data_IF_715965938425
#
_entry.id   IF_715965938425
#
_cell.length_a   1.000
_cell.length_b   1.000
_cell.length_c   1.000
_cell.angle_alpha   90.00
_cell.angle_beta   90.00
_cell.angle_gamma   90.00
#
_symmetry.space_group_name_H-M   'P 1'
#
loop_
_entity.id
_entity.type
_entity.pdbx_description
1 polymer ?
#
# COMPACT_ATOMS: atom_id res chain seq x y z
N UNK A 1 21.49 -18.91 27.32
CA UNK A 1 20.80 -19.51 25.73
C UNK A 1 21.57 -18.25 24.98
N UNK A 2 22.47 -18.56 23.62
CA UNK A 2 22.64 -17.42 23.03
C UNK A 2 21.62 -16.89 22.11
N UNK A 3 21.40 -15.65 22.40
CA UNK A 3 20.77 -14.89 22.05
C UNK A 3 20.47 -15.06 20.58
N UNK A 4 19.24 -15.76 19.70
CA UNK A 4 18.79 -16.24 18.40
C UNK A 4 18.55 -14.69 17.44
N UNK A 5 19.46 -14.33 16.95
CA UNK A 5 19.63 -13.44 15.48
C UNK A 5 18.59 -13.47 15.40
N UNK A 6 17.53 -12.84 15.70
CA UNK A 6 16.41 -12.17 14.55
C UNK A 6 16.92 -11.45 13.55
N UNK A 7 16.66 -11.99 12.27
CA UNK A 7 17.75 -11.45 10.98
C UNK A 7 17.47 -10.02 10.66
N UNK A 8 16.76 -9.68 11.00
CA UNK A 8 15.85 -7.97 10.45
C UNK A 8 15.82 -7.21 11.77
N UNK A 9 16.46 -7.09 12.38
CA UNK A 9 16.97 -6.19 13.25
C UNK A 9 18.38 -5.87 13.58
N UNK A 10 18.90 -6.39 12.74
CA UNK A 10 20.42 -6.16 12.31
C UNK A 10 20.61 -4.56 12.40
N UNK A 11 21.90 -4.33 12.84
CA UNK A 11 22.34 -2.86 12.99
C UNK A 11 21.57 -2.16 14.38
N UNK A 12 20.31 -2.19 14.64
CA UNK A 12 19.27 -1.70 15.42
C UNK A 12 19.63 -1.74 16.99
N UNK A 13 20.58 -1.09 17.55
CA UNK A 13 21.32 -1.37 18.95
C UNK A 13 20.58 0.21 19.58
N UNK A 14 19.49 0.27 20.32
CA UNK A 14 19.03 1.19 20.72
C UNK A 14 18.80 0.97 22.55
N UNK A 15 19.70 1.63 22.98
CA UNK A 15 19.53 1.90 24.69
C UNK A 15 18.65 2.69 25.14
N UNK A 16 18.12 2.34 26.26
CA UNK A 16 17.37 3.45 26.81
C UNK A 16 18.19 4.27 27.66
N UNK A 17 17.61 5.62 28.12
CA UNK A 17 18.71 6.45 29.06
C UNK A 17 18.83 5.20 30.20
N UNK A 18 19.85 4.86 30.89
CA UNK A 18 20.02 4.77 31.94
C UNK A 18 19.16 5.47 33.11
N UNK A 19 18.48 4.67 34.09
CA UNK A 19 17.29 5.25 34.91
C UNK A 19 17.80 4.71 35.95
N UNK A 20 18.14 6.31 36.81
CA UNK A 20 18.85 5.90 38.26
C UNK A 20 17.74 6.58 39.24
N UNK A 21 17.07 5.94 40.47
CA UNK A 21 16.08 6.23 41.31
C UNK A 21 16.55 5.93 42.65
N UNK A 22 16.13 6.35 43.78
CA UNK A 22 16.91 6.28 44.99
C UNK A 22 15.17 5.75 45.39
N UNK A 23 15.38 4.68 46.47
CA UNK A 23 14.31 4.15 47.01
C UNK A 23 14.52 4.17 48.25
N UNK A 24 13.71 3.91 49.41
CA UNK A 24 13.75 4.05 50.95
C UNK A 24 13.18 2.69 51.24
N UNK A 25 12.47 1.74 50.33
CA UNK A 25 11.67 1.00 50.61
C UNK A 25 12.32 -0.34 49.77
N UNK A 26 11.57 -1.32 50.26
CA UNK A 26 12.39 -3.22 49.86
C UNK A 26 11.82 -3.27 48.80
N UNK A 27 10.69 -2.57 47.86
CA UNK A 27 10.67 -2.68 46.43
C UNK A 27 10.98 -1.40 45.72
N UNK A 28 11.76 -1.96 44.62
CA UNK A 28 11.44 -0.70 43.63
C UNK A 28 11.00 -1.21 41.93
N UNK A 29 10.61 -0.46 41.45
CA UNK A 29 9.21 -0.32 40.43
C UNK A 29 10.32 0.64 39.53
N UNK A 30 10.93 -0.08 38.01
CA UNK A 30 11.87 0.58 36.88
C UNK A 30 10.79 1.33 36.29
N UNK A 31 10.72 2.66 36.40
CA UNK A 31 10.24 4.09 35.44
C UNK A 31 10.06 3.40 34.37
N UNK A 32 10.29 2.68 33.05
CA UNK A 32 10.51 2.80 31.75
C UNK A 32 9.74 4.16 31.18
N UNK A 33 10.36 4.42 30.49
CA UNK A 33 9.83 6.23 30.08
C UNK A 33 9.72 5.39 28.24
N UNK A 34 9.76 4.73 27.59
CA UNK A 34 9.74 4.35 26.31
C UNK A 34 9.21 2.62 26.41
N UNK A 35 8.66 2.67 25.03
CA UNK A 35 8.11 1.03 25.02
C UNK A 35 9.46 0.30 24.13
N UNK A 36 9.44 -0.46 25.04
CA UNK A 36 11.19 -0.82 24.08
C UNK A 36 10.92 -2.52 24.29
N UNK A 37 11.09 -3.28 23.46
CA UNK A 37 11.45 -4.92 23.86
C UNK A 37 13.01 -4.68 23.62
N UNK A 38 13.83 -6.25 24.22
CA UNK A 38 14.84 -6.83 24.03
C UNK A 38 15.71 -6.89 24.82
N UNK A 39 16.87 -7.13 25.12
CA UNK A 39 17.61 -7.46 26.50
C UNK A 39 17.81 -6.92 27.24
N UNK A 40 17.49 -6.49 28.83
CA UNK A 40 17.59 -5.93 30.22
C UNK A 40 18.27 -6.80 31.04
N UNK A 41 19.07 -5.63 31.51
CA UNK A 41 20.17 -5.73 32.18
C UNK A 41 19.93 -4.88 33.47
N UNK A 42 19.73 -5.08 34.49
CA UNK A 42 19.25 -4.41 36.07
C UNK A 42 20.54 -4.55 36.78
N UNK A 43 20.98 -3.54 37.59
CA UNK A 43 21.94 -3.80 38.87
C UNK A 43 21.64 -2.66 39.33
N UNK A 44 21.90 -2.94 40.93
CA UNK A 44 21.21 -2.62 41.82
C UNK A 44 22.92 -2.29 42.70
N UNK A 45 22.64 -1.51 43.71
CA UNK A 45 23.77 -0.58 44.79
C UNK A 45 22.79 -0.48 45.79
N UNK A 46 23.42 -1.20 46.73
CA UNK A 46 23.15 -0.50 48.39
C UNK A 46 23.75 0.31 49.21
N UNK A 47 23.59 0.80 49.84
CA UNK A 47 24.46 1.15 51.07
C UNK A 47 23.99 0.72 52.64
N UNK A 48 24.65 -0.60 53.05
CA UNK A 48 24.21 -0.71 54.72
C UNK A 48 25.44 -0.43 55.85
N UNK A 49 25.36 0.39 56.36
CA UNK A 49 26.04 1.12 57.08
C UNK A 49 26.99 1.70 56.51
N UNK A 50 28.45 1.05 56.31
CA UNK A 50 29.78 1.67 55.76
C UNK A 50 29.64 0.60 54.19
N UNK A 51 28.85 -0.29 54.38
CA UNK A 51 29.25 -1.33 53.19
C UNK A 51 28.58 -1.08 51.72
N UNK A 52 29.03 -1.11 50.56
CA UNK A 52 27.79 -1.00 49.64
C UNK A 52 28.19 -2.20 48.70
N UNK A 53 27.04 -3.13 48.68
CA UNK A 53 26.36 -4.43 48.58
C UNK A 53 26.16 -3.63 47.09
N UNK A 54 26.09 -4.75 46.44
CA UNK A 54 26.25 -4.71 44.67
C UNK A 54 25.41 -6.06 43.98
N UNK A 55 24.20 -6.04 43.30
CA UNK A 55 23.46 -7.06 42.82
C UNK A 55 23.50 -6.73 41.43
N UNK A 56 23.25 -8.17 40.30
CA UNK A 56 23.21 -7.45 39.13
C UNK A 56 22.71 -8.79 38.39
N UNK A 57 21.61 -8.86 37.71
CA UNK A 57 20.80 -9.62 36.92
C UNK A 57 21.35 -9.29 35.55
N UNK A 58 21.18 -10.30 34.44
CA UNK A 58 21.62 -10.06 32.87
C UNK A 58 20.80 -11.23 32.48
N UNK A 59 20.55 -11.03 30.73
CA UNK A 59 19.93 -11.85 30.13
C UNK A 59 18.29 -11.89 30.07
N UNK A 60 17.54 -10.83 30.98
CA UNK A 60 16.08 -10.94 30.79
C UNK A 60 15.71 -10.56 29.39
N UNK A 61 14.66 -10.72 29.25
CA UNK A 61 14.16 -10.46 28.17
C UNK A 61 12.98 -9.41 28.08
N UNK A 62 12.34 -8.05 27.83
CA UNK A 62 11.39 -7.66 27.20
C UNK A 62 10.15 -8.56 25.90
N UNK A 63 9.39 -8.61 25.78
CA UNK A 63 8.89 -9.40 25.31
C UNK A 63 7.60 -8.76 24.71
N UNK A 64 7.13 -8.74 23.60
CA UNK A 64 5.96 -8.68 22.97
C UNK A 64 4.71 -9.61 23.49
N UNK A 65 3.49 -9.32 23.49
CA UNK A 65 2.23 -9.97 23.75
C UNK A 65 2.48 -11.00 22.58
N UNK A 66 2.39 -12.12 22.61
CA UNK A 66 2.29 -13.32 21.49
C UNK A 66 0.77 -13.05 21.00
N UNK A 67 -0.18 -12.19 21.25
CA UNK A 67 -1.49 -12.67 21.29
C UNK A 67 -2.15 -11.64 20.05
N UNK A 68 -2.90 -12.00 18.77
CA UNK A 68 -3.34 -11.30 17.77
C UNK A 68 -4.44 -10.22 18.81
N UNK A 69 -4.39 -9.34 18.43
CA UNK A 69 -5.57 -7.92 19.12
C UNK A 69 -6.49 -7.95 18.18
N UNK A 70 -7.40 -8.15 18.78
CA UNK A 70 -8.91 -8.07 18.25
C UNK A 70 -8.99 -6.85 17.18
N UNK A 71 -9.91 -7.16 16.06
CA UNK A 71 -10.58 -6.22 15.62
C UNK A 71 -11.46 -5.02 16.12
N UNK A 72 -12.08 -5.03 17.04
CA UNK A 72 -12.64 -4.17 18.18
C UNK A 72 -11.71 -3.32 18.30
N UNK A 73 -10.89 -3.61 19.70
CA UNK A 73 -9.52 -3.18 19.93
C UNK A 73 -8.88 -2.28 18.99
N UNK A 74 -8.65 -2.81 17.82
CA UNK A 74 -8.26 -1.84 16.26
C UNK A 74 -9.27 -0.53 16.42
N UNK A 75 -10.46 -1.05 16.06
CA UNK A 75 -11.29 0.23 15.39
C UNK A 75 -11.87 1.29 16.90
N UNK A 76 -11.57 0.40 18.23
CA UNK A 76 -11.63 1.69 19.70
C UNK A 76 -10.16 2.13 19.54
N UNK A 77 -9.32 2.05 18.95
CA UNK A 77 -7.65 2.81 18.60
C UNK A 77 -7.94 3.93 17.24
N UNK A 78 -8.91 3.90 16.82
CA UNK A 78 -9.16 4.81 16.09
C UNK A 78 -8.89 3.83 14.35
N UNK A 79 -9.11 2.72 14.08
CA UNK A 79 -8.44 2.38 13.00
C UNK A 79 -9.73 2.16 12.16
N UNK A 80 -10.02 2.37 11.01
CA UNK A 80 -10.91 2.40 10.63
C UNK A 80 -11.55 0.89 9.62
N UNK A 81 -12.61 0.45 8.88
CA UNK A 81 -12.71 -1.07 8.63
C UNK A 81 -11.93 -1.18 7.19
N UNK A 82 -11.77 -0.23 6.45
CA UNK A 82 -10.50 -0.08 5.51
C UNK A 82 -8.93 -0.92 6.25
N UNK A 83 -9.04 0.01 7.06
CA UNK A 83 -7.10 -0.88 8.16
C UNK A 83 -7.11 -1.75 8.45
N UNK A 84 -8.31 -2.19 9.01
CA UNK A 84 -8.74 -3.35 9.76
C UNK A 84 -8.79 -4.34 8.53
N UNK A 85 -9.45 -4.36 8.11
CA UNK A 85 -9.36 -5.19 6.33
C UNK A 85 -7.52 -5.45 6.07
N UNK A 86 -7.29 -4.30 5.81
CA UNK A 86 -5.74 -4.41 5.42
C UNK A 86 -5.07 -5.43 6.42
N UNK A 87 -5.09 -4.86 7.95
CA UNK A 87 -4.17 -5.21 8.68
C UNK A 87 -4.75 -7.40 9.21
N UNK A 88 -5.43 -7.19 8.40
CA UNK A 88 -5.84 -8.83 8.51
C UNK A 88 -5.47 -9.44 7.82
N UNK A 89 -5.10 -8.80 6.13
CA UNK A 89 -4.29 -9.61 4.95
C UNK A 89 -2.54 -9.47 5.78
N UNK A 90 -2.10 -8.32 6.07
CA UNK A 90 -0.40 -7.90 6.68
C UNK A 90 -0.29 -8.94 7.60
N UNK A 91 -0.98 -9.19 8.42
CA UNK A 91 -0.57 -9.54 9.74
C UNK A 91 -1.05 -10.90 10.26
N UNK A 92 -2.33 -11.36 10.06
CA UNK A 92 -3.34 -11.71 10.82
C UNK A 92 -3.29 -10.86 12.15
N UNK A 93 -3.65 -9.32 11.88
CA UNK A 93 -3.57 -9.16 13.21
C UNK A 93 -3.02 -8.93 14.45
N UNK A 94 -1.65 -9.35 13.88
CA UNK A 94 -0.12 -9.56 14.97
C UNK A 94 1.00 -8.23 14.74
N UNK A 95 0.99 -8.22 16.07
CA UNK A 95 2.17 -7.39 16.40
C UNK A 95 3.57 -8.01 16.31
N UNK A 96 3.83 -9.20 16.97
CA UNK A 96 4.56 -10.12 17.48
C UNK A 96 4.45 -11.56 16.74
N UNK A 97 5.43 -11.63 16.55
CA UNK A 97 5.27 -13.89 16.52
C UNK A 97 5.41 -14.11 17.35
N UNK A 98 3.91 -15.13 16.98
CA UNK A 98 2.74 -16.04 17.83
C UNK A 98 3.96 -17.46 18.50
N UNK A 99 4.73 -17.63 17.87
CA UNK A 99 5.34 -19.13 17.98
C UNK A 99 6.74 -19.54 17.56
N UNK A 100 6.87 -20.32 18.51
CA UNK A 100 8.57 -20.98 18.44
C UNK A 100 9.49 -19.97 19.61
N UNK A 101 10.91 -20.06 19.30
CA UNK A 101 11.74 -19.15 19.74
C UNK A 101 11.95 -18.26 19.64
N UNK A 102 11.17 -17.25 18.73
CA UNK A 102 11.08 -16.45 18.40
C UNK A 102 9.61 -15.38 19.30
N UNK A 103 8.79 -16.23 19.75
CA UNK A 103 7.90 -15.68 20.41
C UNK A 103 7.67 -14.16 20.97
N UNK A 104 6.89 -13.68 20.73
CA UNK A 104 7.65 -12.12 21.23
C UNK A 104 8.16 -11.33 20.60
N UNK A 105 8.93 -11.69 19.61
CA UNK A 105 9.68 -10.70 18.66
C UNK A 105 8.81 -9.81 17.80
N UNK A 106 9.26 -8.72 17.16
CA UNK A 106 7.97 -8.06 16.35
C UNK A 106 8.30 -9.14 15.35
N UNK A 107 6.84 -8.79 14.44
CA UNK A 107 6.53 -9.65 13.40
C UNK A 107 7.34 -9.04 12.21
N UNK A 108 8.36 -9.62 11.53
CA UNK A 108 8.64 -8.57 10.63
C UNK A 108 8.45 -9.61 8.84
N UNK A 109 8.28 -8.13 8.03
CA UNK A 109 7.98 -8.77 6.87
C UNK A 109 8.91 -10.02 6.50
N UNK A 110 8.17 -11.44 5.57
CA UNK A 110 8.94 -12.59 4.89
C UNK A 110 10.18 -12.02 3.66
N UNK A 111 9.80 -11.09 2.99
CA UNK A 111 10.41 -10.92 1.89
C UNK A 111 11.59 -9.76 2.42
N UNK A 112 11.97 -9.70 3.85
CA UNK A 112 13.25 -9.20 3.98
C UNK A 112 13.43 -7.65 3.86
N UNK A 113 12.14 -7.10 3.14
CA UNK A 113 12.38 -5.69 3.02
C UNK A 113 11.86 -4.68 4.18
N UNK A 114 12.01 -5.34 5.48
CA UNK A 114 11.80 -4.58 6.88
C UNK A 114 10.73 -4.34 7.21
N UNK A 115 9.23 -4.30 6.49
CA UNK A 115 8.18 -4.02 7.11
C UNK A 115 7.97 -5.32 8.31
N UNK A 116 7.48 -4.05 9.42
CA UNK A 116 6.75 -4.32 10.81
C UNK A 116 5.48 -4.60 11.38
N UNK A 117 5.04 -5.41 12.11
CA UNK A 117 3.97 -5.46 12.78
C UNK A 117 2.67 -5.55 12.36
N UNK A 118 1.33 -4.94 13.06
CA UNK A 118 0.32 -5.20 12.24
C UNK A 118 -0.24 -4.75 11.06
N UNK A 119 0.49 -3.44 10.66
CA UNK A 119 0.49 -2.85 9.08
C UNK A 119 1.30 -2.95 8.32
N UNK A 120 2.87 -3.91 8.89
CA UNK A 120 4.10 -4.15 8.10
C UNK A 120 4.59 -2.83 7.37
N UNK A 121 4.26 -1.68 8.34
CA UNK A 121 5.33 -0.32 7.80
C UNK A 121 6.93 -0.41 7.29
N UNK A 122 6.72 -0.76 6.08
CA UNK A 122 8.38 -0.80 5.73
C UNK A 122 8.76 0.43 4.92
N UNK A 123 8.43 1.33 4.42
CA UNK A 123 8.71 2.96 3.42
C UNK A 123 7.71 3.86 4.13
N UNK A 124 8.13 4.94 4.73
CA UNK A 124 8.98 5.20 5.38
C UNK A 124 9.98 3.54 6.43
N UNK A 125 11.37 3.67 6.84
CA UNK A 125 11.64 2.92 7.59
C UNK A 125 10.89 2.71 8.88
N UNK A 126 10.45 2.25 9.49
CA UNK A 126 9.79 2.24 10.67
C UNK A 126 10.64 2.46 11.95
N UNK A 127 9.72 3.37 12.55
CA UNK A 127 10.52 3.95 14.08
C UNK A 127 10.93 2.81 15.18
N UNK A 128 11.71 2.70 16.22
CA UNK A 128 11.17 1.55 17.07
C UNK A 128 10.19 1.76 17.95
N UNK A 129 9.72 2.88 18.19
CA UNK A 129 8.00 3.06 18.80
C UNK A 129 7.62 1.74 17.98
N UNK A 130 7.22 2.19 16.68
CA UNK A 130 6.39 1.67 15.76
C UNK A 130 6.81 -0.04 15.74
N UNK A 131 7.56 -0.24 16.10
CA UNK A 131 8.29 -1.85 16.32
C UNK A 131 7.84 -2.15 17.26
N UNK A 132 7.57 -1.49 18.27
CA UNK A 132 7.61 -2.37 19.45
C UNK A 132 5.83 -1.84 20.52
N UNK A 133 5.46 -0.77 19.88
CA UNK A 133 3.99 -0.43 20.03
C UNK A 133 2.72 -0.50 18.94
N UNK A 134 2.08 -2.01 19.45
CA UNK A 134 1.15 -1.74 18.14
C UNK A 134 0.62 -0.46 18.02
N UNK A 135 -0.12 0.10 18.80
CA UNK A 135 -0.48 1.36 18.99
C UNK A 135 0.38 2.45 17.87
N UNK A 136 1.37 2.11 18.37
CA UNK A 136 2.31 3.35 17.15
C UNK A 136 2.42 2.48 15.88
N UNK A 137 2.36 1.48 15.46
CA UNK A 137 2.20 1.05 14.14
C UNK A 137 1.03 1.37 13.29
N UNK A 138 0.23 0.87 13.77
CA UNK A 138 -1.36 1.33 14.02
C UNK A 138 -1.21 3.02 13.35
N UNK A 139 -0.89 3.69 14.19
CA UNK A 139 -1.20 5.10 13.48
C UNK A 139 -0.36 5.68 12.52
N UNK A 140 1.14 5.02 12.40
CA UNK A 140 1.85 4.76 11.16
C UNK A 140 1.14 4.34 10.51
N UNK A 141 0.70 3.54 10.21
CA UNK A 141 -0.36 2.64 9.11
C UNK A 141 -1.13 3.27 8.76
N UNK A 142 -2.02 4.11 9.41
CA UNK A 142 -3.22 4.68 9.08
C UNK A 142 -2.70 6.06 8.73
N UNK A 143 -1.25 7.25 8.92
CA UNK A 143 -0.88 8.14 8.08
C UNK A 143 -0.67 7.50 6.84
N UNK A 144 0.41 6.13 6.55
CA UNK A 144 0.51 6.28 5.37
C UNK A 144 -0.91 5.96 4.39
N UNK A 145 -2.12 4.94 4.76
CA UNK A 145 -3.08 4.71 4.25
C UNK A 145 -3.90 6.21 4.14
N UNK A 146 -4.06 7.03 4.58
CA UNK A 146 -4.66 8.37 4.43
C UNK A 146 -3.99 9.56 3.52
N UNK A 147 -2.53 9.24 3.79
CA UNK A 147 -1.85 9.82 2.09
C UNK A 147 -2.02 8.97 0.83
N UNK A 148 -2.39 7.89 1.18
CA UNK A 148 -2.55 6.96 -0.36
C UNK A 148 -3.73 7.25 -0.44
N UNK A 149 -5.00 7.62 0.24
CA UNK A 149 -6.47 7.58 -0.37
C UNK A 149 -6.43 9.04 -0.85
N UNK A 150 -5.66 9.95 -0.41
CA UNK A 150 -5.61 11.45 -0.60
C UNK A 150 -4.93 11.72 -2.22
N UNK A 151 -3.53 10.66 -2.68
CA UNK A 151 -2.98 10.81 -3.70
C UNK A 151 -4.17 9.65 -4.49
N UNK A 152 -4.74 8.85 -4.19
CA UNK A 152 -5.83 8.18 -5.43
C UNK A 152 -6.37 8.91 -5.59
N UNK A 153 -7.21 9.85 -4.79
CA UNK A 153 -8.49 10.61 -4.71
C UNK A 153 -8.08 11.91 -6.31
N UNK A 154 -6.59 12.80 -5.92
CA UNK A 154 -6.03 13.74 -6.78
C UNK A 154 -5.83 13.18 -7.93
N UNK A 155 -5.53 11.71 -7.84
CA UNK A 155 -4.81 11.14 -9.36
C UNK A 155 -6.50 11.33 -10.06
N UNK A 156 -7.41 10.28 -9.68
CA UNK A 156 -8.67 9.81 -9.91
C UNK A 156 -9.58 10.86 -10.80
N UNK A 157 -9.43 12.17 -9.54
CA UNK A 157 -10.49 13.58 -10.59
C UNK A 157 -9.27 14.33 -11.04
N UNK A 158 -8.42 13.71 -11.33
CA UNK A 158 -7.59 14.76 -12.91
C UNK A 158 -7.38 14.36 -13.66
N UNK A 159 -7.57 12.14 -13.73
CA UNK A 159 -7.50 11.42 -14.72
C UNK A 159 -8.52 12.00 -16.15
N UNK A 160 -9.41 12.84 -15.88
CA UNK A 160 -10.14 12.97 -16.98
C UNK A 160 -9.71 14.39 -18.21
N UNK A 161 -8.37 15.01 -17.28
CA UNK A 161 -7.46 16.02 -17.51
C UNK A 161 -6.22 15.84 -18.33
N UNK A 162 -5.72 14.27 -18.17
CA UNK A 162 -4.51 13.65 -18.41
C UNK A 162 -4.37 13.79 -20.11
N UNK A 163 -3.25 14.21 -20.41
CA UNK A 163 -2.97 13.86 -21.95
C UNK A 163 -3.36 12.49 -22.37
N UNK A 164 -3.37 11.32 -21.13
CA UNK A 164 -3.49 10.14 -21.84
C UNK A 164 -5.32 9.99 -21.94
N UNK A 165 -6.05 10.60 -21.61
CA UNK A 165 -7.59 10.70 -21.84
C UNK A 165 -8.07 11.26 -22.90
N UNK A 166 -7.10 12.81 -22.80
CA UNK A 166 -7.59 13.66 -23.68
C UNK A 166 -7.36 12.73 -25.69
N UNK A 167 -6.05 12.20 -25.61
CA UNK A 167 -5.59 11.06 -26.77
C UNK A 167 -6.84 10.21 -26.61
N UNK A 168 -7.81 9.63 -25.76
CA UNK A 168 -8.49 8.60 -26.22
C UNK A 168 -10.12 9.02 -26.51
N UNK A 169 -10.31 10.55 -26.33
CA UNK A 169 -11.33 11.26 -27.11
C UNK A 169 -11.16 11.52 -28.21
N UNK A 170 -9.89 12.08 -28.62
CA UNK A 170 -9.48 12.45 -29.84
C UNK A 170 -9.53 10.80 -30.79
N UNK A 171 -8.91 10.11 -30.42
CA UNK A 171 -9.17 8.47 -31.31
C UNK A 171 -10.36 8.31 -31.80
N UNK A 172 -11.50 8.46 -30.14
CA UNK A 172 -12.93 8.42 -30.41
C UNK A 172 -13.52 9.07 -31.37
N UNK A 173 -13.17 10.32 -31.79
CA UNK A 173 -14.02 11.07 -32.50
C UNK A 173 -13.48 10.71 -34.09
N UNK A 174 -12.26 10.81 -34.26
CA UNK A 174 -11.34 10.07 -35.08
C UNK A 174 -12.40 9.14 -35.97
N UNK A 175 -12.03 7.76 -35.23
CA UNK A 175 -13.21 6.31 -35.41
C UNK A 175 -14.57 7.02 -35.72
N UNK A 176 -15.35 7.51 -35.40
CA UNK A 176 -16.48 8.09 -35.48
C UNK A 176 -16.61 8.67 -37.22
N UNK A 177 -15.78 10.01 -36.86
CA UNK A 177 -15.31 10.32 -38.71
C UNK A 177 -15.12 9.41 -39.67
N UNK A 178 -14.70 8.69 -39.39
CA UNK A 178 -14.23 7.05 -40.32
C UNK A 178 -15.41 6.47 -40.56
N UNK A 179 -16.34 6.59 -39.70
CA UNK A 179 -17.19 5.18 -39.38
C UNK A 179 -18.32 6.01 -40.63
N UNK A 180 -18.65 7.15 -40.24
CA UNK A 180 -19.59 8.03 -41.27
C UNK A 180 -18.97 8.23 -42.38
N UNK A 181 -17.92 8.42 -42.59
CA UNK A 181 -17.16 8.52 -44.29
C UNK A 181 -17.15 6.94 -45.10
N UNK A 182 -17.99 6.04 -44.61
CA UNK A 182 -17.84 4.63 -45.08
C UNK A 182 -19.24 4.87 -45.83
N UNK A 183 -19.78 5.17 -47.46
CA UNK A 183 -20.88 5.03 -48.10
C UNK A 183 -21.44 3.72 -47.57
N UNK A 184 -22.76 4.25 -47.38
CA UNK A 184 -24.03 3.27 -47.33
C UNK A 184 -24.63 2.64 -48.81
N UNK A 185 -24.41 0.94 -48.59
CA UNK A 185 -24.58 0.21 -50.03
C UNK A 185 -25.67 0.87 -50.86
N UNK A 186 -25.23 1.36 -51.96
CA UNK A 186 -26.29 2.21 -52.90
C UNK A 186 -26.36 3.41 -53.07
N UNK A 187 -25.60 4.29 -52.00
CA UNK A 187 -25.59 5.60 -51.68
C UNK A 187 -24.73 5.92 -52.84
N UNK A 188 -25.32 7.21 -53.80
CA UNK A 188 -24.62 7.67 -54.47
C UNK A 188 -23.12 8.27 -54.11
N UNK A 189 -21.76 8.62 -54.57
CA UNK A 189 -20.87 9.19 -53.87
C UNK A 189 -21.29 10.87 -54.00
N UNK A 190 -21.39 11.59 -52.67
CA UNK A 190 -21.42 12.36 -52.41
C UNK A 190 -20.52 12.91 -51.50
N UNK A 191 -20.30 14.32 -51.11
CA UNK A 191 -19.36 14.96 -49.77
C UNK A 191 -19.75 14.28 -48.73
N UNK A 192 -19.31 13.48 -48.01
CA UNK A 192 -19.84 12.77 -46.38
C UNK A 192 -19.18 14.14 -45.45
N UNK A 193 -20.10 14.80 -44.89
CA UNK A 193 -19.66 15.51 -43.86
C UNK A 193 -19.71 14.89 -42.80
N UNK A 194 -18.30 14.93 -42.08
CA UNK A 194 -17.78 14.05 -40.50
C UNK A 194 -18.95 14.95 -39.30
N UNK A 195 -19.19 14.07 -38.69
CA UNK A 195 -20.02 14.42 -37.52
C UNK A 195 -19.06 15.37 -37.00
N UNK A 196 -20.10 16.49 -35.86
CA UNK A 196 -19.11 17.22 -35.41
C UNK A 196 -18.57 16.28 -34.23
N UNK A 197 -17.32 16.57 -33.97
CA UNK A 197 -16.82 16.41 -32.35
C UNK A 197 -17.74 16.01 -31.08
N UNK A 198 -17.77 14.66 -30.55
CA UNK A 198 -18.06 14.84 -29.32
C UNK A 198 -17.39 15.29 -28.14
N UNK A 199 -18.35 15.65 -27.33
CA UNK A 199 -17.48 16.56 -25.71
C UNK A 199 -17.99 14.99 -24.85
N UNK A 200 -16.53 14.65 -24.61
CA UNK A 200 -17.33 13.47 -23.52
C UNK A 200 -16.11 13.61 -22.54
N UNK A 201 -17.05 13.28 -21.49
CA UNK A 201 -17.11 13.58 -19.93
C UNK A 201 -16.64 11.69 -19.17
N UNK A 202 -16.11 12.05 -18.66
CA UNK A 202 -15.95 10.95 -17.46
C UNK A 202 -16.41 11.35 -15.77
N UNK A 203 -17.42 10.35 -15.18
CA UNK A 203 -18.10 10.83 -13.95
C UNK A 203 -16.84 10.72 -12.97
N UNK A 204 -17.05 12.29 -12.06
CA UNK A 204 -16.59 11.51 -10.96
C UNK A 204 -16.02 10.63 -10.01
N UNK A 205 -15.21 10.19 -9.59
CA UNK A 205 -14.79 8.97 -8.83
C UNK A 205 -15.48 8.94 -8.05
N UNK A 206 -16.07 7.59 -7.47
CA UNK A 206 -16.55 7.36 -6.33
C UNK A 206 -15.83 6.60 -5.09
N UNK A 207 -16.26 7.09 -3.93
CA UNK A 207 -15.55 6.94 -3.03
C UNK A 207 -15.00 5.16 -2.73
N UNK A 208 -15.41 4.10 -3.15
CA UNK A 208 -15.26 3.02 -3.64
C UNK A 208 -13.72 2.93 -4.56
N UNK A 209 -14.19 3.55 -5.57
CA UNK A 209 -12.82 3.51 -6.25
C UNK A 209 -11.92 4.38 -5.47
N UNK A 210 -11.44 5.30 -5.05
CA UNK A 210 -10.82 5.81 -4.45
C UNK A 210 -10.53 4.85 -3.35
N UNK A 211 -11.45 4.43 -2.54
CA UNK A 211 -10.91 3.19 -2.08
C UNK A 211 -9.84 2.24 -1.91
N UNK A 212 -10.16 1.46 -3.09
CA UNK A 212 -9.71 0.85 -3.66
C UNK A 212 -8.27 0.97 -4.72
N UNK A 213 -8.02 2.39 -5.20
CA UNK A 213 -6.61 2.38 -5.44
C UNK A 213 -5.91 2.44 -4.46
N UNK A 214 -6.48 3.37 -3.25
CA UNK A 214 -5.94 3.72 -1.86
C UNK A 214 -5.05 2.59 -1.01
N UNK A 215 -6.27 1.13 -1.24
CA UNK A 215 -5.40 0.07 -0.41
C UNK A 215 -4.65 -0.51 -1.85
N UNK A 216 -4.57 -0.38 -2.79
CA UNK A 216 -3.82 -0.96 -3.83
C UNK A 216 -1.96 -0.13 -3.62
N UNK A 217 -2.22 1.39 -3.59
CA UNK A 217 -1.34 2.18 -3.23
C UNK A 217 -0.62 1.54 -1.93
N UNK A 218 -1.56 1.58 -1.18
CA UNK A 218 -0.50 1.07 0.35
C UNK A 218 0.30 0.12 0.52
N UNK A 219 -0.28 -0.97 -0.16
CA UNK A 219 0.78 -2.10 -0.36
C UNK A 219 1.90 -1.83 -1.82
N UNK A 220 1.55 -0.85 -2.26
CA UNK A 220 2.99 -0.10 -3.30
C UNK A 220 3.47 -0.45 -4.52
N UNK A 221 3.69 0.55 -5.39
CA UNK A 221 3.63 0.17 -7.00
C UNK A 221 4.58 -0.78 -7.38
N UNK A 222 5.63 -1.43 -6.31
CA UNK A 222 6.56 -1.73 -7.01
C UNK A 222 7.84 -1.16 -7.38
N UNK A 223 8.75 -1.53 -7.93
CA UNK A 223 10.38 -1.15 -8.07
C UNK A 223 9.87 -0.52 -9.57
N UNK A 224 10.75 0.84 -9.50
CA UNK A 224 10.63 1.85 -10.83
C UNK A 224 9.30 2.00 -11.24
N UNK A 225 8.73 2.45 -10.34
CA UNK A 225 7.17 3.05 -10.40
C UNK A 225 6.97 4.18 -9.93
N UNK A 226 6.56 5.62 -10.06
CA UNK A 226 6.85 6.20 -9.22
C UNK A 226 5.56 6.02 -8.37
N UNK A 227 5.67 6.23 -7.10
CA UNK A 227 5.06 6.69 -5.68
C UNK A 227 4.80 8.09 -6.16
N UNK A 228 3.24 8.36 -6.37
CA UNK A 228 3.27 10.02 -6.34
C UNK A 228 3.00 10.64 -4.90
N UNK A 229 3.59 9.99 -4.42
CA UNK A 229 3.54 10.05 -2.99
C UNK A 229 4.88 10.49 -2.27
N UNK A 230 5.93 9.95 -3.35
CA UNK A 230 7.44 9.77 -2.88
C UNK A 230 8.02 11.45 -3.54
N UNK A 231 8.91 11.78 -2.27
CA UNK A 231 9.37 12.27 -3.37
C UNK A 231 9.87 12.58 -4.40
N UNK A 232 10.35 13.75 -5.61
CA UNK A 232 10.35 13.37 -6.55
C UNK A 232 12.14 13.18 -7.02
N UNK A 233 12.44 11.87 -8.10
CA UNK A 233 13.53 11.23 -8.02
C UNK A 233 14.49 12.00 -8.11
N UNK A 234 15.52 12.07 -7.76
CA UNK A 234 16.95 12.23 -8.28
C UNK A 234 17.07 12.52 -9.25
N UNK A 235 17.85 13.85 -10.04
CA UNK A 235 17.39 14.01 -11.73
C UNK A 235 18.42 12.96 -12.38
N UNK A 236 19.15 12.05 -11.52
CA UNK A 236 19.96 10.66 -12.31
C UNK A 236 19.59 9.30 -12.81
N UNK A 237 17.83 9.12 -12.21
CA UNK A 237 17.55 8.12 -12.13
C UNK A 237 16.94 7.31 -13.41
N UNK A 238 16.81 6.57 -13.62
CA UNK A 238 15.69 6.03 -15.08
C UNK A 238 14.80 6.69 -15.02
N UNK A 239 14.18 6.99 -16.47
CA UNK A 239 12.82 6.99 -16.48
C UNK A 239 11.77 6.22 -15.93
N UNK A 240 11.16 6.76 -14.89
CA UNK A 240 10.34 6.16 -13.93
C UNK A 240 9.17 6.27 -15.01
N UNK A 241 8.21 4.32 -14.77
CA UNK A 241 7.26 4.48 -15.44
C UNK A 241 6.25 4.83 -14.33
N UNK A 242 5.10 4.79 -15.70
CA UNK A 242 3.27 5.35 -14.74
C UNK A 242 2.75 3.69 -14.24
N UNK A 243 2.32 4.20 -13.29
CA UNK A 243 2.01 3.18 -12.68
C UNK A 243 0.79 2.43 -13.21
N UNK A 244 0.04 1.32 -13.61
CA UNK A 244 -1.22 0.60 -13.70
C UNK A 244 -2.32 1.09 -12.45
N UNK A 245 -2.62 2.47 -12.48
CA UNK A 245 -4.19 2.32 -11.59
C UNK A 245 -5.21 1.77 -11.43
N UNK A 246 -5.52 1.25 -10.56
CA UNK A 246 -6.68 0.38 -10.47
C UNK A 246 -7.77 0.65 -11.16
N UNK A 247 -7.98 1.94 -11.30
CA UNK A 247 -9.55 2.49 -12.27
C UNK A 247 -8.88 3.41 -13.62
N UNK A 248 -9.23 2.90 -14.66
CA UNK A 248 -9.14 3.83 -16.33
C UNK A 248 -10.30 4.08 -16.87
N UNK A 249 -10.33 4.74 -17.94
CA UNK A 249 -11.73 5.35 -18.58
C UNK A 249 -12.16 3.90 -19.44
N UNK A 250 -12.87 2.93 -19.88
CA UNK A 250 -13.14 1.52 -20.07
C UNK A 250 -13.08 2.13 -21.66
N UNK A 251 -12.46 1.01 -22.12
CA UNK A 251 -12.16 1.15 -23.79
C UNK A 251 -12.72 0.05 -24.16
N UNK A 252 -13.02 0.03 -25.65
CA UNK A 252 -12.90 -1.11 -26.70
C UNK A 252 -12.18 -1.35 -27.08
N UNK A 253 -11.62 -2.89 -27.27
CA UNK A 253 -10.10 -3.26 -26.78
C UNK A 253 -10.37 -4.36 -28.40
N UNK A 254 -11.72 -4.60 -29.05
CA UNK A 254 -11.89 -5.53 -29.73
C UNK A 254 -10.67 -4.99 -31.12
N UNK A 255 -10.69 -3.55 -31.42
CA UNK A 255 -8.85 -3.19 -31.96
C UNK A 255 -7.76 -3.03 -30.96
N UNK A 256 -7.03 -4.21 -30.53
CA UNK A 256 -6.05 -4.10 -30.04
C UNK A 256 -5.04 -2.67 -30.30
N UNK A 257 -4.86 -2.59 -31.52
CA UNK A 257 -4.15 -1.52 -31.94
C UNK A 257 -4.45 0.16 -31.63
N UNK A 258 -5.83 -0.10 -31.73
CA UNK A 258 -6.68 1.56 -31.27
C UNK A 258 -7.92 0.94 -30.70
N UNK A 259 -7.50 0.97 -29.49
CA UNK A 259 -8.51 0.95 -28.78
C UNK A 259 -9.20 2.47 -28.68
N UNK A 260 -10.64 1.95 -28.14
CA UNK A 260 -11.73 3.24 -28.56
C UNK A 260 -12.34 3.60 -27.21
N UNK A 261 -12.62 4.46 -26.33
CA UNK A 261 -13.51 4.56 -25.77
C UNK A 261 -14.79 4.02 -25.84
N UNK A 262 -15.26 3.66 -24.69
CA UNK A 262 -16.91 2.97 -24.55
C UNK A 262 -17.27 4.05 -23.91
N UNK A 263 -18.34 4.83 -24.88
CA UNK A 263 -19.17 6.06 -24.45
C UNK A 263 -20.56 5.88 -24.83
N UNK A 264 -21.60 6.16 -23.77
CA UNK A 264 -23.14 6.69 -23.93
C UNK A 264 -23.23 7.93 -24.68
N UNK A 265 -23.52 8.30 -25.96
CA UNK A 265 -24.11 8.93 -26.51
C UNK A 265 -25.51 9.86 -26.09
N UNK A 266 -25.46 11.53 -25.57
CA UNK A 266 -26.49 11.82 -25.47
C UNK A 266 -27.28 12.13 -26.49
N UNK A 267 -28.64 12.03 -26.55
CA UNK A 267 -29.75 12.19 -27.70
C UNK A 267 -29.72 13.51 -28.49
N UNK A 268 -28.66 14.71 -28.22
CA UNK A 268 -28.54 15.72 -28.54
C UNK A 268 -27.21 15.59 -29.21
N UNK A 269 -26.58 14.52 -29.68
CA UNK A 269 -25.56 13.99 -30.07
C UNK A 269 -24.22 15.06 -30.32
N UNK A 270 -24.08 16.10 -28.90
CA UNK A 270 -22.97 16.90 -28.94
C UNK A 270 -22.16 16.37 -27.69
N UNK A 271 -22.43 15.80 -27.09
CA UNK A 271 -21.74 15.17 -25.77
C UNK A 271 -22.49 13.82 -25.54
N UNK A 272 -21.07 13.01 -24.83
CA UNK A 272 -21.29 11.84 -24.54
C UNK A 272 -20.45 11.43 -23.15
N UNK A 273 -20.77 10.60 -22.28
CA UNK A 273 -20.33 10.16 -20.88
C UNK A 273 -19.48 8.60 -21.46
N UNK A 274 -18.05 8.69 -20.98
CA UNK A 274 -17.55 7.74 -20.73
C UNK A 274 -17.48 6.98 -19.02
N UNK A 275 -16.75 5.69 -19.23
CA UNK A 275 -17.33 4.93 -18.17
C UNK A 275 -16.16 4.57 -17.58
N UNK A 276 -15.81 4.42 -15.78
CA UNK A 276 -14.96 3.82 -15.23
C UNK A 276 -14.82 2.19 -15.72
N UNK A 277 -13.43 1.73 -15.47
CA UNK A 277 -12.98 0.82 -15.93
C UNK A 277 -12.08 0.03 -14.57
N UNK A 278 -12.34 -1.01 -13.87
CA UNK A 278 -11.80 -1.44 -12.97
C UNK A 278 -10.33 -2.48 -13.94
N UNK A 279 -9.13 -2.09 -13.35
CA UNK A 279 -8.09 -2.96 -14.15
C UNK A 279 -8.19 -4.35 -13.44
N UNK A 280 -8.24 -6.01 -14.04
CA UNK A 280 -8.44 -6.99 -13.32
C UNK A 280 -6.81 -7.12 -13.47
N UNK A 281 -6.88 -8.33 -12.21
CA UNK A 281 -5.72 -9.32 -12.49
C UNK A 281 -4.95 -9.82 -13.93
N UNK A 282 -5.61 -9.80 -14.57
CA UNK A 282 -5.01 -10.15 -15.94
C UNK A 282 -4.90 -8.75 -16.39
N UNK A 283 -5.17 -7.23 -16.55
CA UNK A 283 -4.54 -6.69 -16.82
C UNK A 283 -2.98 -5.74 -16.56
N UNK A 284 -3.09 -6.49 -14.87
CA UNK A 284 -1.70 -6.12 -14.26
C UNK A 284 -0.91 -6.92 -14.63
N UNK A 285 -1.26 -8.41 -14.61
CA UNK A 285 -0.48 -9.51 -15.18
C UNK A 285 0.38 -8.90 -16.69
N UNK A 286 -0.55 -8.61 -17.57
CA UNK A 286 -0.21 -8.17 -18.81
C UNK A 286 0.63 -6.90 -18.74
N UNK A 287 0.34 -5.80 -18.09
CA UNK A 287 0.87 -4.47 -18.00
C UNK A 287 2.20 -4.97 -17.58
N UNK A 288 2.27 -5.91 -16.64
CA UNK A 288 4.05 -5.99 -15.81
C UNK A 288 4.46 -6.59 -16.77
N UNK A 289 3.95 -7.53 -17.83
CA UNK A 289 5.08 -8.39 -18.83
C UNK A 289 5.64 -7.41 -20.10
N UNK A 290 4.55 -7.10 -20.25
CA UNK A 290 4.82 -5.68 -21.03
C UNK A 290 5.47 -4.59 -20.89
N UNK A 291 5.83 -3.81 -19.77
CA UNK A 291 6.82 -3.52 -19.15
C UNK A 291 8.23 -4.17 -18.81
N UNK A 292 7.30 -5.10 -18.51
CA UNK A 292 9.45 -6.08 -18.58
C UNK A 292 9.81 -6.02 -16.92
N UNK A 293 8.60 -5.70 -15.52
CA UNK A 293 8.40 -5.68 -14.72
C UNK A 293 8.77 -7.32 -13.73
N UNK A 294 8.25 -7.83 -14.39
CA UNK A 294 7.90 -9.32 -13.11
C UNK A 294 9.36 -10.07 -12.67
N UNK A 295 9.00 -9.93 -11.93
CA UNK A 295 10.04 -10.91 -11.18
C UNK A 295 9.93 -12.32 -11.01
N UNK A 296 11.11 -13.52 -11.42
CA UNK A 296 10.92 -14.73 -10.99
C UNK A 296 11.25 -14.87 -9.93
N UNK A 297 10.66 -15.41 -8.71
CA UNK A 297 10.69 -15.86 -7.39
C UNK A 297 11.90 -17.04 -7.48
N UNK A 298 12.49 -17.89 -6.49
CA UNK A 298 13.91 -19.09 -6.45
C UNK A 298 12.92 -20.05 -6.95
N UNK A 299 11.72 -20.39 -7.50
CA UNK A 299 10.83 -21.61 -8.59
C UNK A 299 10.78 -21.20 -10.23
N UNK A 300 11.20 -19.60 -10.33
CA UNK A 300 11.37 -19.27 -11.56
C UNK A 300 9.68 -19.11 -11.88
N UNK A 301 8.46 -18.95 -10.91
CA UNK A 301 7.83 -18.17 -10.97
C UNK A 301 7.19 -17.02 -10.61
N UNK A 302 6.66 -16.26 -11.76
CA UNK A 302 6.74 -14.74 -11.96
C UNK A 302 5.21 -14.56 -11.09
N UNK A 303 6.17 -12.63 -10.19
CA UNK A 303 5.97 -12.56 -9.12
C UNK A 303 5.66 -10.84 -9.62
N UNK A 304 4.29 -10.77 -8.73
CA UNK A 304 4.40 -8.92 -10.04
C UNK A 304 4.48 -8.26 -7.65
N UNK A 305 5.82 -7.08 -7.65
CA UNK A 305 5.99 -6.82 -6.84
C UNK A 305 4.35 -5.80 -6.14
N UNK A 306 4.05 -6.18 -4.69
CA UNK A 306 2.35 -5.93 -4.16
C UNK A 306 1.32 -6.93 -4.60
N UNK A 307 1.42 -7.88 -5.46
CA UNK A 307 0.52 -8.95 -5.89
C UNK A 307 -0.66 -8.34 -6.80
N UNK A 308 -0.91 -8.65 -7.35
CA UNK A 308 -2.18 -8.13 -8.64
C UNK A 308 -3.72 -8.47 -7.97
N UNK A 309 -4.04 -9.24 -6.96
CA UNK A 309 -5.27 -9.27 -6.42
C UNK A 309 -4.91 -8.85 -4.93
N UNK A 310 -4.31 -7.89 -4.62
CA UNK A 310 -3.95 -7.18 -3.14
C UNK A 310 -5.65 -6.86 -2.80
N UNK A 311 -5.90 -6.06 -3.96
CA UNK A 311 -7.41 -5.10 -3.48
C UNK A 311 -8.37 -6.16 -2.82
N UNK A 312 -8.42 -7.44 -4.15
CA UNK A 312 -9.55 -8.20 -3.87
C UNK A 312 -9.48 -9.59 -2.44
N UNK A 313 -7.96 -9.40 -2.15
CA UNK A 313 -7.40 -10.10 -0.60
C UNK A 313 -8.51 -8.94 0.31
N UNK A 314 -7.86 -7.77 0.37
CA UNK A 314 -8.41 -6.89 1.64
C UNK A 314 -9.54 -6.76 2.00
N UNK A 315 -10.52 -7.02 0.38
CA UNK A 315 -11.67 -6.57 0.62
C UNK A 315 -12.63 -7.91 0.42
N UNK A 316 -11.85 -9.22 0.66
CA UNK A 316 -12.62 -10.04 0.30
C UNK A 316 -13.65 -10.11 -0.83
N UNK A 317 -13.37 -9.36 -2.34
CA UNK A 317 -14.29 -9.24 -3.03
C UNK A 317 -13.67 -9.86 -4.56
N UNK A 318 -14.36 -10.52 -5.41
CA UNK A 318 -13.84 -11.08 -6.51
C UNK A 318 -14.14 -9.60 -7.57
N UNK A 319 -13.27 -9.17 -8.74
CA UNK A 319 -12.70 -8.42 -9.37
C UNK A 319 -14.06 -9.71 -10.66
N UNK A 320 -15.15 -9.58 -10.53
CA UNK A 320 -15.91 -10.67 -10.85
C UNK A 320 -15.75 -10.58 -12.76
N UNK A 321 -15.86 -9.37 -13.38
CA UNK A 321 -15.93 -8.95 -14.34
C UNK A 321 -15.57 -7.33 -14.71
N UNK A 322 -15.23 -6.88 -16.00
CA UNK A 322 -15.29 -5.71 -16.45
C UNK A 322 -16.40 -5.25 -16.54
#
# INVERSE_FOLDING_TARGET
MKPVKVPLAEGRIIMHPPISVLTQGPVFTIPFTKIRGGDLSVSVSVNVGKDLLKAESQGLLILGSALPISEQMLLRSGASDTMVQIIRVESRTRQFESRGLVAGYPLFSGDKLGGVGLTQITYPRPTDDEIWSWKANLAGGMKILNSKLKSARQHLEAYPQSAKFKRYVREYNEARARKAAIPLPGALPGPVQPPPDLQITLPAPTEEQIRREGIRAFNGYGPGIIDPDAAPPKPHHKPQREYLFEHNATLDRADPQNPVLVVQEQKNAATATASWYENTKDDRLKWWRDHSLLHKNKHGKETIPGGPDYVSHVLNSRIINP
#
